data_IF_169861554453
#
_entry.id   IF_169861554453
#
_cell.length_a   1.000
_cell.length_b   1.000
_cell.length_c   1.000
_cell.angle_alpha   90.00
_cell.angle_beta   90.00
_cell.angle_gamma   90.00
#
_symmetry.space_group_name_H-M   'P 1'
#
loop_
_entity.id
_entity.type
_entity.pdbx_description
1 polymer ?
#
# COMPACT_ATOMS: atom_id res chain seq x y z
N UNK A 1 -14.21 -16.51 1.93
CA UNK A 1 -15.09 -16.24 1.60
C UNK A 1 -15.92 -17.44 2.22
N UNK A 2 -15.69 -18.71 2.74
CA UNK A 2 -16.00 -19.30 3.13
C UNK A 2 -16.27 -19.71 4.71
N UNK A 3 -16.67 -18.59 5.24
CA UNK A 3 -16.52 -18.35 6.37
C UNK A 3 -15.58 -18.90 7.88
N UNK A 4 -14.79 -19.49 7.25
CA UNK A 4 -13.35 -19.96 8.21
C UNK A 4 -12.38 -18.61 8.91
N UNK A 5 -12.55 -17.67 8.22
CA UNK A 5 -11.98 -16.90 8.85
C UNK A 5 -12.84 -15.41 9.29
N UNK A 6 -12.26 -14.37 10.63
CA UNK A 6 -13.07 -13.85 11.23
C UNK A 6 -12.57 -12.20 10.46
N UNK A 7 -11.04 -12.36 10.50
CA UNK A 7 -10.44 -11.13 10.61
C UNK A 7 -9.69 -11.61 9.47
N UNK A 8 -9.08 -10.39 8.49
CA UNK A 8 -8.39 -10.43 7.53
C UNK A 8 -7.45 -9.34 7.53
N UNK A 9 -6.36 -8.67 7.06
CA UNK A 9 -5.40 -7.58 6.98
C UNK A 9 -5.06 -7.74 5.75
N UNK A 10 -5.17 -6.59 4.98
CA UNK A 10 -4.97 -6.26 3.73
C UNK A 10 -4.57 -4.73 3.41
N UNK A 11 -4.09 -4.83 2.28
CA UNK A 11 -4.25 -3.04 1.56
C UNK A 11 -5.64 -3.01 1.02
N UNK A 12 -5.85 -1.79 0.95
CA UNK A 12 -7.02 -1.23 0.09
C UNK A 12 -7.27 -2.32 -0.99
N UNK A 13 -6.68 -2.25 -2.04
CA UNK A 13 -6.58 -2.71 -2.60
C UNK A 13 -6.88 -4.38 -2.86
N UNK A 14 -7.17 -5.03 -1.74
CA UNK A 14 -7.14 -6.35 -1.72
C UNK A 14 -8.91 -6.13 -1.23
N UNK A 15 -9.45 -5.11 -1.09
CA UNK A 15 -10.97 -4.96 -0.63
C UNK A 15 -11.70 -5.09 -1.88
N UNK A 16 -11.28 -5.42 -2.87
CA UNK A 16 -12.14 -6.03 -4.24
C UNK A 16 -12.46 -7.76 -3.91
N UNK A 17 -11.66 -8.00 -3.18
CA UNK A 17 -11.34 -9.60 -2.90
C UNK A 17 -12.49 -9.76 -1.59
N UNK A 18 -12.99 -9.38 -0.93
CA UNK A 18 -13.41 -9.47 0.72
C UNK A 18 -14.43 -9.64 0.58
N UNK A 19 -14.95 -10.54 1.59
CA UNK A 19 -16.71 -10.00 1.32
C UNK A 19 -17.08 -11.54 0.63
N UNK A 20 -18.55 -12.03 0.66
CA UNK A 20 -19.61 -12.68 -0.23
C UNK A 20 -19.67 -12.50 -1.27
N UNK A 21 -20.14 -11.44 -1.60
CA UNK A 21 -20.47 -10.34 -2.45
C UNK A 21 -19.43 -10.04 -3.14
N UNK A 22 -18.20 -10.14 -3.36
CA UNK A 22 -16.99 -9.39 -3.70
C UNK A 22 -17.11 -9.91 -5.24
N UNK A 23 -16.75 -8.51 -6.38
CA UNK A 23 -17.34 -8.94 -8.04
C UNK A 23 -16.30 -9.42 -8.45
N UNK A 24 -15.00 -10.02 -7.62
CA UNK A 24 -14.04 -10.31 -8.38
C UNK A 24 -13.78 -12.16 -7.85
N UNK A 25 -14.98 -12.39 -7.20
CA UNK A 25 -14.78 -13.82 -6.72
C UNK A 25 -15.38 -14.86 -7.72
N UNK A 26 -14.51 -15.70 -8.20
CA UNK A 26 -14.94 -17.25 -9.04
C UNK A 26 -15.13 -18.39 -7.54
N UNK A 27 -15.92 -18.22 -7.12
CA UNK A 27 -16.74 -19.45 -5.75
C UNK A 27 -18.04 -19.70 -6.45
N UNK A 28 -18.02 -20.91 -6.47
CA UNK A 28 -19.57 -21.69 -6.76
C UNK A 28 -20.03 -20.87 -5.79
N UNK A 29 -21.50 -20.72 -5.89
CA UNK A 29 -22.81 -20.39 -5.00
C UNK A 29 -22.79 -20.86 -3.84
N UNK A 30 -22.67 -22.39 -3.64
CA UNK A 30 -23.49 -23.25 -2.94
C UNK A 30 -22.51 -23.15 -1.88
N UNK A 31 -21.23 -22.72 -2.15
CA UNK A 31 -20.34 -22.28 -1.02
C UNK A 31 -20.01 -21.34 -0.16
N UNK A 32 -20.46 -20.25 -0.75
CA UNK A 32 -20.80 -18.89 -0.10
C UNK A 32 -21.45 -18.93 1.31
N UNK A 33 -20.78 -18.58 2.50
CA UNK A 33 -21.30 -17.86 3.35
C UNK A 33 -21.86 -16.59 3.63
N UNK A 34 -22.87 -16.61 3.60
CA UNK A 34 -23.21 -15.12 3.79
C UNK A 34 -23.05 -14.02 5.46
N UNK A 35 -22.34 -13.34 5.03
CA UNK A 35 -22.02 -12.59 6.15
C UNK A 35 -21.91 -10.93 5.66
N UNK A 36 -22.25 -10.34 7.07
CA UNK A 36 -21.54 -8.61 6.62
C UNK A 36 -20.07 -8.52 6.82
N UNK A 37 -19.47 -7.74 5.88
CA UNK A 37 -18.09 -7.37 5.91
C UNK A 37 -18.03 -5.79 6.51
N UNK A 38 -17.01 -5.34 7.08
CA UNK A 38 -16.77 -4.31 8.45
C UNK A 38 -15.23 -4.16 7.92
N UNK A 39 -14.66 -2.69 7.56
CA UNK A 39 -13.74 -2.74 7.10
C UNK A 39 -13.32 -1.21 8.33
N UNK A 40 -12.23 -1.79 8.92
CA UNK A 40 -11.87 -0.76 9.54
C UNK A 40 -10.48 -0.73 9.96
N UNK A 41 -9.69 0.81 9.89
CA UNK A 41 -7.90 0.53 10.63
C UNK A 41 -7.01 -0.39 10.70
N UNK A 42 -5.79 -0.63 10.66
CA UNK A 42 -5.37 -1.74 10.57
C UNK A 42 -4.82 -1.30 12.10
N UNK A 43 -4.89 -2.43 13.09
CA UNK A 43 -4.41 -2.37 14.71
C UNK A 43 -3.12 -1.45 15.02
N UNK A 44 -3.02 -0.55 15.72
CA UNK A 44 -2.24 0.62 16.10
C UNK A 44 -1.44 -0.08 17.20
N UNK A 45 0.02 0.03 17.34
CA UNK A 45 0.49 -0.03 18.47
C UNK A 45 -0.21 0.78 19.70
N UNK A 46 0.52 1.94 19.02
CA UNK A 46 -0.07 3.75 19.79
C UNK A 46 -1.06 4.21 18.67
N UNK A 47 -1.85 3.48 19.28
CA UNK A 47 -3.62 4.32 18.43
C UNK A 47 -3.68 6.20 18.78
N UNK A 48 -2.76 6.90 19.25
CA UNK A 48 -2.55 8.21 19.26
C UNK A 48 -1.75 8.72 18.24
N UNK A 49 -1.30 8.04 17.54
CA UNK A 49 0.10 8.32 16.84
C UNK A 49 0.23 7.05 15.29
N UNK A 50 -1.09 6.79 15.26
CA UNK A 50 -0.85 5.58 14.18
C UNK A 50 -0.16 5.95 12.64
N UNK A 51 0.34 4.80 12.33
CA UNK A 51 1.26 4.98 11.09
C UNK A 51 0.97 3.78 10.36
N UNK A 52 0.69 3.63 8.95
CA UNK A 52 -0.02 3.17 8.04
C UNK A 52 0.81 3.03 7.39
N UNK A 53 1.36 2.03 6.07
CA UNK A 53 2.37 2.53 5.37
C UNK A 53 1.57 2.63 3.60
N UNK A 54 2.22 3.43 3.30
CA UNK A 54 0.92 3.73 1.86
C UNK A 54 2.37 2.78 0.69
N UNK A 55 1.31 1.86 0.23
CA UNK A 55 1.75 0.72 -1.09
C UNK A 55 0.97 1.37 -2.39
N UNK A 56 2.04 0.69 -3.33
CA UNK A 56 0.83 1.27 -4.46
C UNK A 56 2.11 1.00 -5.86
N UNK A 57 1.40 0.71 -7.22
CA UNK A 57 2.25 0.94 -8.59
C UNK A 57 3.29 2.28 -8.54
N UNK A 58 4.08 2.79 -8.61
CA UNK A 58 4.32 3.65 -9.41
C UNK A 58 5.49 4.11 -10.76
N UNK A 59 4.81 5.26 -11.46
CA UNK A 59 5.12 5.90 -12.25
C UNK A 59 7.03 6.48 -12.43
N UNK A 60 7.80 5.51 -13.43
CA UNK A 60 9.17 5.91 -13.30
C UNK A 60 9.60 5.91 -14.66
N UNK A 61 10.40 7.44 -14.99
CA UNK A 61 10.59 7.85 -16.15
C UNK A 61 12.03 7.59 -16.04
N UNK A 62 12.78 6.39 -17.49
CA UNK A 62 13.73 6.63 -17.89
C UNK A 62 14.83 7.20 -18.48
N UNK A 63 15.89 8.19 -17.88
CA UNK A 63 16.51 8.32 -19.14
C UNK A 63 16.69 7.61 -20.60
N UNK A 64 16.80 8.37 -21.70
CA UNK A 64 16.84 8.36 -23.11
C UNK A 64 17.68 8.86 -23.63
N UNK A 65 18.16 8.86 -24.24
CA UNK A 65 18.72 9.99 -25.82
C UNK A 65 18.31 10.57 -26.80
N UNK A 66 16.88 10.08 -26.90
CA UNK A 66 16.02 10.84 -28.10
C UNK A 66 15.37 11.77 -26.68
N UNK A 67 15.35 13.03 -26.42
CA UNK A 67 14.76 13.88 -25.99
C UNK A 67 13.12 13.79 -26.45
N UNK A 68 12.97 13.39 -27.31
CA UNK A 68 11.52 13.75 -27.68
C UNK A 68 10.69 12.95 -27.07
N UNK A 69 11.79 11.06 -26.99
CA UNK A 69 11.14 9.76 -26.17
C UNK A 69 11.05 10.66 -24.84
N UNK A 70 11.80 11.24 -24.04
CA UNK A 70 11.81 11.44 -23.04
C UNK A 70 10.41 12.70 -22.22
N UNK A 71 10.33 13.54 -23.45
CA UNK A 71 9.27 14.22 -23.50
C UNK A 71 7.96 13.70 -23.40
N UNK A 72 7.74 12.56 -24.96
CA UNK A 72 6.53 11.73 -25.37
C UNK A 72 6.18 11.38 -23.75
N UNK A 73 7.14 10.85 -22.89
CA UNK A 73 6.98 9.79 -21.22
C UNK A 73 6.09 10.84 -20.26
N UNK A 74 6.94 12.23 -20.38
CA UNK A 74 6.74 13.05 -19.46
C UNK A 74 5.25 13.66 -19.61
N UNK A 75 4.64 13.44 -21.34
CA UNK A 75 3.46 14.14 -21.33
C UNK A 75 2.62 13.17 -21.25
N UNK A 76 2.81 11.59 -21.21
CA UNK A 76 1.99 10.68 -20.82
C UNK A 76 2.07 10.42 -19.32
N UNK A 77 2.95 10.66 -18.21
CA UNK A 77 2.59 10.67 -16.56
C UNK A 77 1.89 12.20 -15.99
N UNK A 78 2.39 13.00 -17.35
CA UNK A 78 0.89 14.24 -16.90
C UNK A 78 -0.46 13.87 -17.27
N UNK A 79 -0.49 13.17 -18.63
CA UNK A 79 -1.87 12.99 -18.99
C UNK A 79 -2.39 11.71 -17.52
N UNK A 80 -1.54 10.73 -17.07
CA UNK A 80 -2.03 9.86 -15.61
C UNK A 80 -2.57 10.79 -14.26
N UNK A 81 -2.00 12.08 -14.75
CA UNK A 81 -2.44 12.89 -13.08
C UNK A 81 -3.89 13.66 -13.54
N UNK A 82 -3.96 13.79 -15.04
CA UNK A 82 -5.42 14.30 -14.98
C UNK A 82 -6.86 14.17 -14.32
N UNK A 83 -7.71 14.19 -13.44
CA UNK A 83 -8.48 13.94 -12.80
C UNK A 83 -9.47 12.60 -13.45
N UNK A 84 -9.81 13.18 -14.65
CA UNK A 84 -10.58 12.11 -15.33
C UNK A 84 -9.88 10.72 -15.26
N UNK A 85 -8.71 10.41 -15.78
CA UNK A 85 -7.63 9.37 -16.00
C UNK A 85 -7.56 8.99 -14.12
N UNK A 86 -7.37 9.71 -12.86
CA UNK A 86 -7.41 9.27 -11.89
C UNK A 86 -8.74 8.64 -11.18
N UNK A 87 -9.82 9.21 -11.51
CA UNK A 87 -10.93 8.99 -11.01
C UNK A 87 -11.05 7.50 -11.52
N UNK A 88 -11.04 7.53 -13.04
CA UNK A 88 -11.73 6.47 -14.00
C UNK A 88 -10.64 5.25 -12.94
N UNK A 89 -9.71 5.19 -12.71
CA UNK A 89 -8.33 4.25 -12.11
C UNK A 89 -8.81 4.18 -11.19
N UNK A 90 -9.33 4.87 -10.37
CA UNK A 90 -9.46 4.69 -8.89
C UNK A 90 -11.14 3.75 -8.84
N UNK A 91 -11.90 3.87 -9.82
CA UNK A 91 -13.55 2.63 -9.99
C UNK A 91 -12.99 1.25 -10.13
N UNK A 92 -11.89 1.07 -10.56
CA UNK A 92 -11.37 -0.10 -10.50
C UNK A 92 -11.27 -1.11 -9.73
N UNK A 93 -10.04 -0.58 -8.90
CA UNK A 93 -9.76 -1.28 -7.38
C UNK A 93 -9.76 -0.76 -6.36
N UNK A 94 -9.34 -0.85 -5.12
CA UNK A 94 -9.00 -0.05 -4.30
C UNK A 94 -7.94 0.85 -3.63
N UNK A 95 -7.86 1.16 -5.19
CA UNK A 95 -6.94 2.42 -5.02
C UNK A 95 -7.54 4.14 -5.05
N UNK A 96 -7.14 5.63 -4.37
CA UNK A 96 -7.44 6.43 -4.32
C UNK A 96 -6.62 7.45 -5.16
N UNK A 97 -7.04 8.52 -5.85
CA UNK A 97 -6.36 9.75 -6.76
C UNK A 97 -5.51 9.98 -5.70
N UNK A 98 -4.19 10.26 -6.14
CA UNK A 98 -3.01 10.64 -5.63
C UNK A 98 -2.97 12.17 -5.66
N UNK A 99 -3.82 12.81 -6.37
CA UNK A 99 -3.62 14.76 -5.85
C UNK A 99 -5.13 15.10 -5.26
N UNK A 100 -4.92 16.02 -4.80
CA UNK A 100 -5.97 16.54 -3.92
C UNK A 100 -7.16 16.75 -4.66
N UNK A 101 -6.76 17.90 -5.40
CA UNK A 101 -8.25 18.30 -6.74
C UNK A 101 -8.67 16.95 -7.48
N UNK A 102 -8.06 15.99 -7.45
CA UNK A 102 -9.20 14.81 -7.96
C UNK A 102 -9.81 13.89 -7.31
N UNK A 103 -8.89 14.54 -5.92
CA UNK A 103 -10.14 13.11 -4.54
C UNK A 103 -10.88 14.56 -3.95
N UNK A 104 -11.13 15.62 -4.55
CA UNK A 104 -12.17 16.89 -4.10
C UNK A 104 -13.12 17.01 -5.52
N UNK A 105 -13.03 16.23 -6.66
CA UNK A 105 -13.20 16.61 -7.51
C UNK A 105 -15.09 16.01 -7.42
N UNK A 106 -16.19 16.83 -7.68
CA UNK A 106 -17.15 16.12 -7.74
C UNK A 106 -17.89 14.88 -8.13
N UNK A 107 -17.54 14.21 -9.04
CA UNK A 107 -17.50 13.04 -9.72
C UNK A 107 -16.87 12.22 -8.98
N UNK A 108 -15.84 11.99 -7.97
CA UNK A 108 -15.19 11.18 -7.12
C UNK A 108 -16.14 11.51 -6.36
N UNK A 109 -16.22 12.11 -5.50
CA UNK A 109 -16.94 12.71 -4.63
C UNK A 109 -18.39 11.55 -4.28
N UNK A 110 -18.97 11.97 -5.80
CA UNK A 110 -20.51 11.30 -6.25
C UNK A 110 -20.33 9.85 -6.06
N UNK A 111 -19.02 8.80 -6.79
CA UNK A 111 -19.00 7.50 -6.94
C UNK A 111 -18.95 7.07 -5.13
N UNK A 112 -18.16 7.89 -4.90
CA UNK A 112 -17.88 7.25 -3.07
C UNK A 112 -18.78 7.12 -2.26
N UNK A 113 -20.42 8.31 -2.43
CA UNK A 113 -21.53 8.44 -2.22
C UNK A 113 -22.53 7.34 -2.86
N UNK A 114 -21.81 6.62 -3.21
CA UNK A 114 -22.80 5.34 -3.98
C UNK A 114 -22.59 4.25 -3.65
N UNK A 115 -22.09 4.06 -1.93
CA UNK A 115 -21.23 2.70 -1.70
C UNK A 115 -22.29 1.84 -1.48
N UNK A 116 -22.48 0.59 -2.37
CA UNK A 116 -23.23 -0.67 -2.21
C UNK A 116 -24.73 -0.48 -2.64
N UNK A 117 -24.38 0.36 -3.86
CA UNK A 117 -25.48 0.21 -5.18
C UNK A 117 -25.49 -0.64 -5.91
N UNK A 118 -24.51 -1.04 -6.35
CA UNK A 118 -24.34 -2.46 -6.47
C UNK A 118 -22.83 -3.11 -6.11
N UNK A 119 -22.92 -4.39 -6.43
CA UNK A 119 -21.48 -5.20 -5.97
C UNK A 119 -20.37 -5.43 -7.57
N UNK A 120 -20.24 -4.43 -7.72
CA UNK A 120 -19.49 -4.26 -9.16
C UNK A 120 -18.82 -2.93 -9.03
N UNK A 121 -19.09 -1.57 -9.41
CA UNK A 121 -18.39 -0.40 -9.22
C UNK A 121 -18.41 0.19 -7.88
N UNK A 122 -19.31 -0.07 -7.31
CA UNK A 122 -19.90 0.61 -5.89
C UNK A 122 -19.85 -0.03 -4.55
N UNK A 123 -18.90 -1.25 -5.10
CA UNK A 123 -18.90 -2.79 -3.94
C UNK A 123 -18.91 -1.09 -2.26
N UNK A 124 -19.46 -1.89 -2.13
CA UNK A 124 -19.60 -1.16 -0.61
C UNK A 124 -18.46 -1.42 0.39
N UNK A 125 -17.75 -2.56 0.44
CA UNK A 125 -16.38 -3.04 0.96
C UNK A 125 -15.11 -2.14 0.28
N UNK A 126 -15.33 -1.87 -0.89
CA UNK A 126 -14.28 -1.75 -1.91
C UNK A 126 -14.23 0.28 -1.13
N UNK A 127 -15.30 0.52 -1.26
CA UNK A 127 -15.51 2.04 -0.90
C UNK A 127 -15.21 2.45 -0.12
N UNK A 128 -15.26 1.29 1.05
CA UNK A 128 -15.34 1.81 2.77
C UNK A 128 -13.50 1.90 2.68
N UNK A 129 -13.18 0.64 2.30
CA UNK A 129 -11.37 0.92 2.19
C UNK A 129 -10.99 2.30 1.69
N UNK A 130 -11.60 2.54 0.47
CA UNK A 130 -11.10 4.08 -0.09
C UNK A 130 -11.59 4.77 0.64
N UNK A 131 -12.50 5.46 1.93
CA UNK A 131 -12.67 5.92 2.69
C UNK A 131 -11.74 6.50 4.05
N UNK A 132 -11.78 4.63 4.37
CA UNK A 132 -10.75 4.91 5.56
C UNK A 132 -9.47 5.41 5.35
N UNK A 133 -8.83 5.05 4.01
CA UNK A 133 -7.57 5.42 3.59
C UNK A 133 -7.18 6.72 3.23
N UNK A 134 -8.82 7.46 2.97
CA UNK A 134 -8.71 9.05 2.53
C UNK A 134 -8.69 10.04 3.51
N UNK A 135 -9.42 9.35 4.81
CA UNK A 135 -9.40 9.79 6.25
C UNK A 135 -7.82 9.56 7.00
N UNK A 136 -7.21 8.99 6.31
CA UNK A 136 -6.33 8.50 7.38
C UNK A 136 -5.14 8.70 6.44
N UNK A 137 -5.03 9.49 5.41
CA UNK A 137 -4.10 9.62 4.80
C UNK A 137 -2.59 10.52 4.91
N UNK A 138 -3.10 11.43 6.07
CA UNK A 138 -1.78 11.87 6.85
C UNK A 138 -0.98 10.79 8.15
N UNK A 139 -1.74 9.76 8.15
CA UNK A 139 -1.29 8.70 8.96
C UNK A 139 -0.40 7.79 8.12
N UNK A 140 -0.14 8.14 6.55
CA UNK A 140 0.73 7.33 6.02
C UNK A 140 1.99 7.69 5.91
N UNK A 141 2.78 6.66 5.64
CA UNK A 141 4.20 6.82 5.15
C UNK A 141 4.64 6.13 4.39
N UNK A 142 5.90 6.31 3.76
CA UNK A 142 6.11 5.28 2.24
C UNK A 142 7.47 4.48 3.46
N UNK A 143 7.86 3.77 2.99
CA UNK A 143 8.58 3.11 3.71
C UNK A 143 10.28 3.87 2.56
N UNK A 144 11.23 3.78 3.72
CA UNK A 144 12.60 4.47 3.06
C UNK A 144 13.03 3.52 2.35
N UNK A 145 14.07 3.87 1.39
CA UNK A 145 15.10 3.00 0.47
C UNK A 145 16.11 3.29 1.00
N UNK A 146 16.69 2.20 1.62
CA UNK A 146 18.02 2.11 1.39
C UNK A 146 18.81 0.36 1.20
N UNK A 147 19.97 0.66 1.03
CA UNK A 147 20.70 -1.06 0.85
C UNK A 147 20.20 -1.19 1.83
N UNK A 148 19.68 -2.93 1.88
CA UNK A 148 19.33 -3.59 3.13
C UNK A 148 17.89 -3.65 3.51
N UNK A 149 17.04 -2.62 3.03
CA UNK A 149 16.07 -2.54 3.24
C UNK A 149 14.89 -3.66 2.69
N UNK A 150 15.34 -4.81 1.77
CA UNK A 150 14.46 -5.63 1.64
C UNK A 150 14.81 -6.61 2.63
N UNK A 151 15.71 -6.96 2.86
CA UNK A 151 16.41 -7.64 4.26
C UNK A 151 15.75 -7.77 5.39
N UNK A 152 15.17 -5.77 5.77
CA UNK A 152 14.26 -5.45 7.01
C UNK A 152 13.05 -5.92 7.29
N UNK A 153 12.77 -5.76 5.59
CA UNK A 153 11.12 -6.46 5.53
C UNK A 153 10.76 -7.63 5.60
N UNK A 154 11.68 -8.64 4.95
CA UNK A 154 11.79 -10.26 5.26
C UNK A 154 12.47 -10.33 6.65
N UNK A 155 12.76 -9.65 7.59
CA UNK A 155 13.36 -10.12 8.56
C UNK A 155 11.99 -9.54 9.78
N UNK A 156 11.26 -8.53 9.52
CA UNK A 156 9.69 -8.55 9.98
C UNK A 156 9.07 -9.65 10.00
N UNK A 157 8.71 -10.17 8.46
CA UNK A 157 7.99 -11.09 8.18
C UNK A 157 8.46 -12.40 9.13
N UNK A 158 9.64 -12.89 9.02
CA UNK A 158 9.92 -13.40 9.66
C UNK A 158 9.78 -13.74 11.25
N UNK A 159 9.97 -12.54 11.41
CA UNK A 159 9.66 -12.94 13.44
C UNK A 159 8.00 -13.06 13.78
N UNK A 160 7.05 -12.38 12.80
CA UNK A 160 6.16 -12.88 12.97
C UNK A 160 5.62 -14.38 12.81
N UNK A 161 5.96 -14.65 11.67
CA UNK A 161 6.05 -15.92 11.77
C UNK A 161 6.62 -17.10 12.80
N UNK A 162 7.27 -16.84 13.36
CA UNK A 162 8.20 -17.32 13.87
C UNK A 162 7.69 -17.36 15.70
N UNK A 163 7.39 -16.12 15.74
CA UNK A 163 6.73 -16.18 16.92
C UNK A 163 5.19 -16.59 16.96
N UNK A 164 4.71 -16.83 15.71
CA UNK A 164 2.82 -17.45 15.47
C UNK A 164 3.04 -19.08 15.82
N UNK A 165 4.72 -19.14 15.14
CA UNK A 165 5.17 -21.08 15.29
C UNK A 165 5.29 -21.27 16.84
N UNK A 166 5.90 -20.39 17.24
CA UNK A 166 6.33 -20.96 18.99
C UNK A 166 5.11 -21.16 19.75
N UNK A 167 3.91 -19.95 19.57
CA UNK A 167 2.65 -19.91 20.20
C UNK A 167 1.79 -20.81 19.75
N UNK A 168 1.57 -21.68 18.52
CA UNK A 168 0.86 -23.11 17.99
C UNK A 168 1.55 -24.27 18.80
N UNK A 169 3.15 -24.38 18.74
CA UNK A 169 3.95 -24.95 19.20
C UNK A 169 3.90 -25.14 21.11
N UNK A 170 2.94 -24.13 21.23
CA UNK A 170 3.00 -24.15 22.81
C UNK A 170 4.33 -23.71 23.77
N UNK A 171 5.47 -23.15 22.86
CA UNK A 171 6.87 -23.05 23.36
C UNK A 171 6.42 -21.41 24.28
N UNK A 172 7.18 -21.63 25.12
CA UNK A 172 7.76 -19.63 25.96
C UNK A 172 7.56 -18.85 24.53
N UNK A 173 6.81 -17.74 24.93
CA UNK A 173 7.23 -16.57 23.88
C UNK A 173 6.91 -15.32 25.26
N UNK A 174 7.79 -15.49 26.51
CA UNK A 174 8.46 -15.02 27.29
C UNK A 174 9.31 -13.69 26.54
N UNK A 175 10.08 -12.65 27.48
CA UNK A 175 10.84 -11.33 26.64
C UNK A 175 12.28 -12.30 26.05
N UNK A 176 12.76 -13.60 27.25
CA UNK A 176 14.06 -14.25 26.39
C UNK A 176 14.09 -15.15 25.54
N UNK A 177 12.53 -15.99 25.20
CA UNK A 177 12.47 -16.46 23.90
C UNK A 177 12.25 -15.86 22.82
N UNK A 178 11.27 -14.27 22.97
CA UNK A 178 11.14 -13.15 22.04
C UNK A 178 12.70 -12.48 21.52
N UNK A 179 13.59 -12.44 22.22
CA UNK A 179 14.70 -12.06 22.08
C UNK A 179 16.13 -13.21 21.57
N UNK A 180 15.86 -14.08 21.78
CA UNK A 180 16.43 -15.20 21.11
C UNK A 180 15.54 -15.74 19.70
N UNK A 181 14.40 -15.34 19.18
CA UNK A 181 13.97 -14.98 17.77
C UNK A 181 14.40 -14.03 17.32
N UNK A 182 14.30 -13.04 17.61
CA UNK A 182 14.95 -11.73 17.11
C UNK A 182 16.18 -11.95 16.61
N UNK A 183 17.22 -12.42 17.52
CA UNK A 183 18.41 -13.14 17.14
C UNK A 183 18.86 -13.29 16.11
N UNK A 184 18.30 -14.73 16.57
CA UNK A 184 18.20 -15.52 14.81
C UNK A 184 17.54 -14.65 13.56
N UNK A 185 16.99 -14.50 13.98
CA UNK A 185 16.37 -13.66 12.68
C UNK A 185 17.05 -12.58 12.05
N UNK A 186 17.50 -11.89 13.36
CA UNK A 186 19.13 -10.73 12.56
C UNK A 186 20.01 -10.97 12.52
N UNK A 187 20.30 -12.14 12.92
CA UNK A 187 21.58 -13.23 11.91
C UNK A 187 21.24 -13.51 10.90
N UNK A 188 20.18 -14.08 10.13
CA UNK A 188 19.81 -14.84 9.48
C UNK A 188 19.54 -13.59 8.03
N UNK A 189 18.99 -12.48 8.31
CA UNK A 189 18.85 -11.50 7.52
C UNK A 189 20.06 -10.54 7.56
N UNK A 190 20.81 -10.30 8.14
CA UNK A 190 22.54 -9.89 7.98
C UNK A 190 22.17 -8.96 8.53
N UNK A 191 21.26 -8.08 9.77
CA UNK A 191 20.51 -7.06 9.84
C UNK A 191 21.92 -6.22 10.57
N UNK A 192 22.59 -7.01 11.22
CA UNK A 192 24.07 -5.70 11.51
C UNK A 192 24.89 -5.14 10.84
N UNK A 193 24.86 -6.09 9.58
CA UNK A 193 25.78 -5.13 8.44
C UNK A 193 24.68 -4.16 7.56
N UNK A 194 23.42 -4.02 7.80
CA UNK A 194 23.08 -3.33 7.18
C UNK A 194 23.85 -1.79 8.11
N UNK A 195 24.34 -1.12 6.97
CA UNK A 195 24.90 0.27 7.27
C UNK A 195 23.58 1.02 6.50
N UNK A 196 23.12 2.36 7.88
CA UNK A 196 22.29 3.50 7.82
C UNK A 196 23.54 4.25 7.30
N UNK A 197 23.88 4.59 5.72
CA UNK A 197 24.68 5.24 5.95
C UNK A 197 23.72 6.85 6.37
N UNK A 198 24.45 7.72 6.36
CA UNK A 198 23.81 9.25 6.42
C UNK A 198 23.75 9.71 5.23
N UNK A 199 24.42 9.42 4.14
CA UNK A 199 24.78 9.67 2.81
C UNK A 199 23.60 8.78 1.97
N UNK A 200 22.99 7.95 2.45
CA UNK A 200 22.14 7.17 1.42
C UNK A 200 20.82 8.05 1.14
N UNK A 201 20.50 9.40 1.76
CA UNK A 201 20.08 10.30 1.03
C UNK A 201 20.47 10.99 -0.09
N UNK A 202 21.69 11.60 0.05
CA UNK A 202 22.77 12.35 -0.68
C UNK A 202 22.80 11.66 -1.64
N UNK A 203 21.72 11.58 -3.01
CA UNK A 203 22.25 11.44 -4.23
C UNK A 203 23.07 11.92 -5.12
N UNK A 204 23.78 13.19 -4.24
CA UNK A 204 24.86 13.75 -5.14
C UNK A 204 23.99 15.12 -5.53
N UNK A 205 24.59 15.92 -6.10
CA UNK A 205 23.76 17.15 -7.07
C UNK A 205 22.92 17.04 -7.86
N UNK A 206 22.00 17.33 -8.16
CA UNK A 206 21.57 17.17 -9.55
C UNK A 206 22.16 16.91 -10.86
N UNK A 207 22.29 16.36 -11.58
CA UNK A 207 22.77 16.33 -13.15
C UNK A 207 22.23 17.42 -13.37
N UNK A 208 23.49 18.25 -14.25
CA UNK A 208 23.37 18.91 -14.96
C UNK A 208 22.21 19.45 -16.15
N UNK A 209 21.60 18.31 -16.66
CA UNK A 209 20.87 18.12 -17.50
C UNK A 209 19.33 18.09 -16.68
N UNK A 210 19.32 18.19 -15.32
CA UNK A 210 18.22 18.38 -14.75
C UNK A 210 17.65 19.28 -14.04
N UNK A 211 19.05 20.18 -13.99
CA UNK A 211 19.27 21.39 -13.77
C UNK A 211 18.68 22.64 -14.65
N UNK A 212 19.00 22.20 -15.71
CA UNK A 212 18.88 23.12 -17.07
C UNK A 212 17.24 22.67 -17.22
N UNK A 213 16.67 21.41 -17.23
CA UNK A 213 15.51 21.24 -17.38
C UNK A 213 14.68 22.15 -16.20
N UNK A 214 14.51 21.97 -15.07
CA UNK A 214 14.30 22.99 -14.37
C UNK A 214 14.24 24.34 -14.52
N UNK A 215 15.12 25.04 -14.67
CA UNK A 215 15.31 25.95 -14.77
C UNK A 215 14.87 26.58 -16.20
N UNK A 216 14.39 25.54 -17.01
CA UNK A 216 13.96 25.81 -18.40
C UNK A 216 12.05 25.47 -18.24
N UNK A 217 11.68 25.12 -17.06
CA UNK A 217 9.97 25.00 -16.54
C UNK A 217 9.27 26.59 -15.80
N UNK A 218 10.46 27.33 -15.71
CA UNK A 218 10.35 28.14 -14.68
C UNK A 218 10.15 29.68 -15.21
#
# INVERSE_FOLDING_TARGET
NAGQCVFAIDSTAGATWMGCDAPLLDISEDTIVRFETVVYPVPQYDPEHPKMISQGPSVCLFQKDDPQEVLASWLFAQFLLTNDVQIAYAETEGYVPVTEKARQDPAYLDYLSRAGEDNDTHYAVKLAASRILLENSENTFVTPVFNGSASLRQAAGQLIEEVCKAVRRKQSTDGAALDAIYEKVASLNHLDQIQVSANSADLGPLPGAARALLAGLG
#
